data_IF_756764029103
#
_entry.id   IF_756764029103
#
_cell.length_a   1.000
_cell.length_b   1.000
_cell.length_c   1.000
_cell.angle_alpha   90.00
_cell.angle_beta   90.00
_cell.angle_gamma   90.00
#
_symmetry.space_group_name_H-M   'P 1'
#
loop_
_entity.id
_entity.type
_entity.pdbx_description
1 polymer ?
#
# COMPACT_ATOMS: atom_id res chain seq x y z
N UNK A 1 9.47 -1.91 33.19
CA UNK A 1 7.77 -1.84 33.57
C UNK A 1 7.08 -2.56 32.53
N UNK A 2 6.66 -3.37 32.67
CA UNK A 2 5.38 -4.19 31.78
C UNK A 2 4.32 -3.50 31.52
N UNK A 3 4.08 -3.68 29.98
CA UNK A 3 2.59 -3.07 29.30
C UNK A 3 2.24 -4.05 29.67
N UNK A 4 1.06 -3.57 31.13
CA UNK A 4 -0.25 -4.58 30.76
C UNK A 4 -1.31 -4.29 29.67
N UNK A 5 -2.16 -5.03 28.92
CA UNK A 5 -3.08 -5.52 28.57
C UNK A 5 -4.04 -4.32 28.39
N UNK A 6 -4.10 -4.02 29.81
CA UNK A 6 -5.41 -2.72 30.28
C UNK A 6 -4.77 -1.66 29.72
N UNK A 7 -3.84 -1.58 30.11
CA UNK A 7 -2.86 0.47 29.50
C UNK A 7 -3.36 0.39 27.84
N UNK A 8 -3.81 -0.62 27.08
CA UNK A 8 -3.91 -0.65 25.83
C UNK A 8 -5.07 0.20 25.53
N UNK A 9 -5.42 1.03 24.99
CA UNK A 9 -6.75 1.33 24.11
C UNK A 9 -7.37 0.36 23.69
N UNK A 10 -8.93 -0.01 23.92
CA UNK A 10 -9.69 -0.67 23.04
C UNK A 10 -9.63 -0.86 21.78
N UNK A 11 -9.45 0.28 20.64
CA UNK A 11 -9.26 0.46 19.73
C UNK A 11 -7.98 0.02 18.78
N UNK A 12 -7.02 0.01 19.95
CA UNK A 12 -5.53 -0.58 19.95
C UNK A 12 -5.57 -1.98 19.85
N UNK A 13 -6.40 -2.32 20.97
CA UNK A 13 -5.94 -3.87 21.05
C UNK A 13 -5.81 -4.96 19.90
N UNK A 14 -6.54 -4.92 18.75
CA UNK A 14 -6.83 -5.83 17.77
C UNK A 14 -4.82 -5.30 17.24
N UNK A 15 -5.01 -4.13 17.26
CA UNK A 15 -3.54 -4.09 16.50
C UNK A 15 -2.01 -4.50 17.33
N UNK A 16 -2.31 -4.19 18.88
CA UNK A 16 -1.19 -5.21 19.49
C UNK A 16 -1.30 -6.69 19.49
N UNK A 17 -2.23 -7.41 19.34
CA UNK A 17 -2.50 -8.78 18.92
C UNK A 17 -2.48 -9.08 17.62
N UNK A 18 -2.14 -8.03 16.70
CA UNK A 18 -1.21 -8.24 15.51
C UNK A 18 -0.09 -8.79 15.58
N UNK A 19 0.58 -7.64 15.94
CA UNK A 19 1.91 -7.37 15.97
C UNK A 19 2.80 -7.45 17.23
N UNK A 20 1.71 -7.92 18.41
CA UNK A 20 2.86 -8.18 19.96
C UNK A 20 3.55 -7.51 20.56
N UNK A 21 3.89 -6.76 21.70
CA UNK A 21 3.87 -6.15 22.56
C UNK A 21 5.60 -5.01 21.95
N UNK A 22 6.81 -5.36 21.40
CA UNK A 22 7.51 -5.05 21.19
C UNK A 22 7.26 -3.98 20.16
N UNK A 23 6.85 -4.65 18.99
CA UNK A 23 6.54 -4.14 17.71
C UNK A 23 5.12 -2.95 18.04
N UNK A 24 4.13 -3.24 19.06
CA UNK A 24 3.46 -2.26 19.41
C UNK A 24 3.96 -0.90 19.87
N UNK A 25 4.93 -0.86 20.99
CA UNK A 25 5.19 -0.06 21.60
C UNK A 25 6.73 0.30 20.61
N UNK A 26 7.45 0.02 19.31
CA UNK A 26 7.89 0.74 18.51
C UNK A 26 6.87 1.73 17.54
N UNK A 27 6.14 1.17 17.33
CA UNK A 27 4.56 2.14 16.78
C UNK A 27 4.28 3.04 17.10
N UNK A 28 4.23 2.92 18.32
CA UNK A 28 3.52 4.34 19.83
C UNK A 28 5.01 4.79 19.70
N UNK A 29 6.03 4.72 20.15
CA UNK A 29 7.76 5.68 19.89
C UNK A 29 7.09 6.44 18.47
N UNK A 30 7.06 6.12 17.62
CA UNK A 30 6.93 6.50 16.02
C UNK A 30 5.74 7.59 16.38
N UNK A 31 4.58 7.20 16.00
CA UNK A 31 3.34 7.45 15.74
C UNK A 31 2.51 8.64 16.88
N UNK A 32 2.99 8.54 18.60
CA UNK A 32 2.39 9.26 19.45
C UNK A 32 2.10 10.89 19.17
N UNK A 33 1.27 10.87 19.18
CA UNK A 33 0.20 12.52 19.40
C UNK A 33 0.28 12.82 17.87
N UNK A 34 0.13 11.51 17.00
CA UNK A 34 -0.21 11.77 15.28
C UNK A 34 -1.71 11.39 15.08
N UNK A 35 -2.06 11.56 13.92
CA UNK A 35 -3.65 11.15 13.72
C UNK A 35 -3.10 10.52 12.31
N UNK A 36 -2.81 9.07 12.14
CA UNK A 36 -2.48 7.82 11.19
C UNK A 36 -3.88 8.12 10.52
N UNK A 37 -3.93 7.76 8.97
CA UNK A 37 -5.22 7.77 8.54
C UNK A 37 -4.61 5.86 8.19
N UNK A 38 -5.24 5.33 8.41
CA UNK A 38 -5.30 3.77 7.62
C UNK A 38 -5.97 3.46 6.36
N UNK A 39 -5.33 3.61 5.27
CA UNK A 39 -6.19 3.67 3.74
C UNK A 39 -6.83 2.23 3.83
N UNK A 40 -7.99 2.14 2.92
CA UNK A 40 -8.40 0.66 2.67
C UNK A 40 -7.59 -0.32 2.10
N UNK A 41 -7.76 -1.49 2.14
CA UNK A 41 -6.47 -2.88 2.03
C UNK A 41 -6.87 -2.52 0.32
N UNK A 42 -8.15 -2.81 0.09
CA UNK A 42 -8.17 -2.28 -1.69
C UNK A 42 -7.37 -1.39 -2.04
N UNK A 43 -7.12 -0.06 -1.26
CA UNK A 43 -6.37 1.16 -1.96
C UNK A 43 -4.52 0.71 -1.77
N UNK A 44 -4.28 0.22 -0.73
CA UNK A 44 -3.26 -0.32 -0.67
C UNK A 44 -3.06 -1.54 -2.02
N UNK A 45 -3.32 -2.04 -1.96
CA UNK A 45 -3.00 -3.38 -3.16
C UNK A 45 -3.13 -2.88 -4.21
N UNK A 46 -3.96 -1.69 -4.20
CA UNK A 46 -4.10 -1.20 -5.91
C UNK A 46 -2.86 -0.32 -5.96
N UNK A 47 -2.31 0.53 -5.30
CA UNK A 47 -0.82 1.10 -5.83
C UNK A 47 0.22 -0.16 -5.38
N UNK A 48 0.28 -0.96 -4.64
CA UNK A 48 1.64 -2.02 -5.26
C UNK A 48 0.87 -3.01 -6.51
N UNK A 49 -0.38 -3.27 -6.73
CA UNK A 49 -0.75 -3.93 -8.52
C UNK A 49 -0.15 -2.63 -9.60
N UNK A 50 -0.44 -1.81 -9.10
CA UNK A 50 0.10 -0.92 -10.40
C UNK A 50 1.18 -0.61 -10.72
N UNK A 51 2.12 -0.66 -9.45
CA UNK A 51 3.77 -0.20 -9.67
C UNK A 51 4.44 -1.47 -10.56
N UNK A 52 3.71 -2.55 -9.58
CA UNK A 52 3.62 -3.65 -10.49
C UNK A 52 3.65 -4.41 -12.11
N UNK A 53 2.67 -3.84 -12.43
CA UNK A 53 1.98 -3.93 -13.91
C UNK A 53 3.41 -3.16 -14.86
N UNK A 54 3.26 -1.51 -13.98
CA UNK A 54 4.64 -0.85 -14.85
C UNK A 54 5.55 -1.45 -15.03
N UNK A 55 6.22 -2.06 -13.81
CA UNK A 55 7.57 -2.52 -13.97
C UNK A 55 7.75 -3.22 -14.31
N UNK A 56 6.69 -4.41 -14.92
CA UNK A 56 6.39 -5.79 -15.74
C UNK A 56 6.01 -5.39 -17.34
N UNK A 57 5.62 -4.47 -17.62
CA UNK A 57 5.09 -3.99 -18.76
C UNK A 57 6.21 -3.66 -20.22
N UNK A 58 6.15 -4.74 -20.99
CA UNK A 58 7.33 -4.77 -21.78
C UNK A 58 6.56 -4.38 -23.13
N UNK A 59 5.62 -3.64 -23.22
CA UNK A 59 5.26 -3.19 -24.48
C UNK A 59 4.07 -3.93 -25.20
N UNK A 60 4.02 -5.04 -25.00
CA UNK A 60 3.23 -6.18 -25.64
C UNK A 60 2.46 -6.77 -25.00
N UNK A 61 2.69 -7.37 -23.45
CA UNK A 61 2.08 -7.98 -22.31
C UNK A 61 0.89 -7.75 -22.02
N UNK A 62 -0.07 -7.06 -22.32
CA UNK A 62 -1.11 -5.91 -21.80
C UNK A 62 -2.26 -7.07 -21.29
N UNK A 63 -2.32 -8.11 -22.53
CA UNK A 63 -3.00 -9.22 -22.23
C UNK A 63 -2.64 -10.37 -20.90
N UNK A 64 -1.58 -10.38 -20.77
CA UNK A 64 -1.15 -11.44 -20.32
C UNK A 64 -0.94 -10.59 -18.59
N UNK A 65 -0.63 -9.35 -17.89
CA UNK A 65 -0.82 -8.61 -17.07
C UNK A 65 -2.58 -8.50 -16.33
N UNK A 66 -3.64 -8.24 -17.68
CA UNK A 66 -4.59 -8.31 -17.26
C UNK A 66 -5.05 -9.68 -16.83
N UNK A 67 -4.73 -10.61 -16.88
CA UNK A 67 -5.26 -11.93 -16.49
C UNK A 67 -4.73 -12.03 -15.38
N UNK A 68 -3.31 -12.01 -15.16
CA UNK A 68 -2.66 -12.46 -13.88
C UNK A 68 -3.59 -11.76 -12.93
N UNK A 69 -3.28 -10.04 -12.91
CA UNK A 69 -4.51 -9.50 -11.45
C UNK A 69 -5.84 -9.51 -11.74
N UNK A 70 -6.48 -10.09 -12.45
CA UNK A 70 -7.84 -9.94 -12.73
C UNK A 70 -8.74 -8.97 -13.05
N UNK A 71 -7.86 -8.35 -14.20
CA UNK A 71 -8.62 -6.83 -14.07
C UNK A 71 -8.55 -6.70 -16.01
N UNK A 72 -9.55 -6.07 -16.51
CA UNK A 72 -9.61 -5.39 -17.94
C UNK A 72 -7.96 -4.81 -18.69
N UNK A 73 -7.65 -5.25 -19.62
CA UNK A 73 -6.81 -4.89 -20.66
C UNK A 73 -7.24 -3.35 -20.66
N UNK A 74 -8.05 -2.79 -20.96
CA UNK A 74 -8.32 -1.47 -20.97
C UNK A 74 -7.67 -0.60 -19.48
N UNK A 75 -8.21 -0.98 -18.13
CA UNK A 75 -7.48 -0.77 -17.27
C UNK A 75 -5.76 -0.92 -16.98
N UNK A 76 -5.62 -2.00 -17.29
CA UNK A 76 -4.01 -2.03 -17.26
C UNK A 76 -3.40 -0.97 -17.96
N UNK A 77 -3.85 -0.77 -19.35
CA UNK A 77 -3.50 0.32 -20.43
C UNK A 77 -3.50 1.75 -19.75
N UNK A 78 -4.81 1.81 -19.19
CA UNK A 78 -5.11 3.21 -18.47
C UNK A 78 -3.68 3.57 -17.36
N UNK A 79 -3.09 2.30 -16.47
CA UNK A 79 -2.50 2.25 -15.51
C UNK A 79 -0.93 2.94 -16.13
N UNK A 80 -0.84 2.16 -17.26
CA UNK A 80 0.91 2.63 -18.24
C UNK A 80 0.67 3.90 -18.36
N UNK A 81 -0.53 4.26 -19.20
CA UNK A 81 -0.44 5.26 -19.36
C UNK A 81 -0.69 6.71 -18.80
N UNK A 82 -1.45 6.31 -17.11
CA UNK A 82 -0.92 7.17 -15.88
C UNK A 82 0.28 7.55 -15.94
N UNK A 83 1.07 6.48 -15.48
CA UNK A 83 2.19 6.26 -15.13
C UNK A 83 3.40 6.85 -16.27
N UNK A 84 3.30 6.88 -17.75
CA UNK A 84 3.89 7.20 -18.46
C UNK A 84 4.04 9.18 -18.12
N UNK A 85 2.46 9.35 -18.12
CA UNK A 85 2.32 10.99 -18.16
C UNK A 85 3.01 11.69 -16.93
N UNK A 86 2.87 10.83 -15.47
CA UNK A 86 3.38 11.37 -14.50
C UNK A 86 4.88 11.58 -14.58
N UNK A 87 5.75 10.63 -15.15
CA UNK A 87 7.23 10.58 -15.48
C UNK A 87 7.92 11.29 -16.27
N UNK A 88 6.86 11.76 -17.26
CA UNK A 88 7.52 12.72 -18.23
C UNK A 88 7.87 13.44 -17.80
N UNK A 89 6.84 14.28 -16.97
CA UNK A 89 7.04 15.79 -16.44
C UNK A 89 8.14 15.54 -14.89
N UNK A 90 8.91 14.61 -14.86
CA UNK A 90 9.92 14.71 -14.09
C UNK A 90 11.54 14.35 -14.66
N UNK A 91 11.24 13.93 -16.14
CA UNK A 91 12.49 14.33 -17.08
C UNK A 91 12.66 15.42 -17.67
N UNK A 92 11.85 16.04 -17.94
CA UNK A 92 11.76 17.60 -17.80
C UNK A 92 12.39 18.98 -16.88
N UNK A 93 13.19 18.49 -15.97
CA UNK A 93 13.97 19.45 -15.29
C UNK A 93 15.37 18.81 -14.88
#
# INVERSE_FOLDING_TARGET
>A
MDLMYDDIPSSLQNMFDIVGAEKFLEIIGVYAGSVVYFPSSKNIRRGMRNRDIVRRYNGYNILELSREYDISSSYVSKIIKKYERENWDEDLY
#
